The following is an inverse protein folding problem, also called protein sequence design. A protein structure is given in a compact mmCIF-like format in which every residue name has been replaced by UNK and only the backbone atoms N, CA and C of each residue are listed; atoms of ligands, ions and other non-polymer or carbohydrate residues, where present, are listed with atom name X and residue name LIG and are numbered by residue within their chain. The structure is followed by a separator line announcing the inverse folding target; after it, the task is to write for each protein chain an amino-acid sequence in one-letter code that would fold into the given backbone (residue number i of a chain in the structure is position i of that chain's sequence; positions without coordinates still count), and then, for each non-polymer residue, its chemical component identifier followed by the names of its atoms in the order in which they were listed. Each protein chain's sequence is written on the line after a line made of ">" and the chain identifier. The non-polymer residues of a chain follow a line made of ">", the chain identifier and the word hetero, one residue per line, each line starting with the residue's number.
data_IF_479841902710
#
_entry.id   IF_479841902710
#
_cell.length_a   1.000
_cell.length_b   1.000
_cell.length_c   1.000
_cell.angle_alpha   90.00
_cell.angle_beta   90.00
_cell.angle_gamma   90.00
#
_symmetry.space_group_name_H-M   'P 1'
#
loop_
_entity.id
_entity.type
_entity.pdbx_description
1 polymer ?
#
# COMPACT_ATOMS: atom_id res chain seq x y z
N UNK A 1 40.40 26.27 3.75
CA UNK A 1 39.11 26.13 3.58
C UNK A 1 38.35 24.75 3.79
N UNK A 2 37.18 24.72 4.02
CA UNK A 2 36.47 23.21 4.98
C UNK A 2 34.74 23.57 3.79
N UNK A 3 35.02 21.92 3.60
CA UNK A 3 33.74 21.45 3.40
C UNK A 3 33.31 21.43 1.53
N UNK A 4 33.87 20.98 1.05
CA UNK A 4 32.80 20.45 -0.16
C UNK A 4 32.42 19.07 -0.08
N UNK A 5 31.54 18.13 0.43
CA UNK A 5 31.09 17.19 0.65
C UNK A 5 29.40 16.82 1.27
N UNK A 6 28.60 16.82 1.07
CA UNK A 6 27.41 16.53 1.67
C UNK A 6 25.89 16.71 0.79
N UNK A 7 26.35 16.82 -0.74
CA UNK A 7 24.43 16.82 -1.45
C UNK A 7 24.55 15.63 -2.19
N UNK A 8 24.60 14.28 -1.60
CA UNK A 8 24.42 12.85 -2.50
C UNK A 8 23.44 12.15 -1.49
N UNK A 9 22.82 13.11 -0.48
CA UNK A 9 21.23 12.29 0.62
C UNK A 9 20.43 11.71 0.40
N UNK A 10 19.71 12.54 -0.18
CA UNK A 10 17.92 12.55 -0.55
C UNK A 10 17.16 11.51 -1.37
N UNK A 11 18.26 11.04 -2.41
CA UNK A 11 17.76 10.00 -3.59
C UNK A 11 17.58 8.66 -2.55
N UNK A 12 18.70 8.55 -1.71
CA UNK A 12 18.17 6.98 -1.28
C UNK A 12 16.93 6.66 -0.36
N UNK A 13 16.57 7.87 0.18
CA UNK A 13 15.48 7.55 0.53
C UNK A 13 13.72 7.63 0.09
N UNK A 14 13.96 7.94 -1.13
CA UNK A 14 13.12 7.53 -2.30
C UNK A 14 12.68 5.97 -2.91
N UNK A 15 13.84 5.54 -2.60
CA UNK A 15 13.94 3.92 -3.49
C UNK A 15 13.37 2.94 -2.09
N UNK A 16 13.40 3.24 -0.94
CA UNK A 16 13.09 2.65 0.06
C UNK A 16 11.45 1.99 -0.36
N UNK A 17 10.88 3.54 -0.22
CA UNK A 17 9.59 3.34 -0.50
C UNK A 17 8.76 2.47 -1.80
N UNK A 18 9.91 2.49 -2.76
CA UNK A 18 9.27 1.82 -4.27
C UNK A 18 8.80 0.25 -3.90
N UNK A 19 10.29 -0.67 -3.09
CA UNK A 19 10.60 -1.34 -2.74
C UNK A 19 9.16 -2.31 -1.86
N UNK A 20 8.32 -1.76 -0.96
CA UNK A 20 6.96 -2.60 -0.31
C UNK A 20 6.23 -2.31 -0.93
N UNK A 21 5.53 -2.00 -2.44
CA UNK A 21 5.31 -2.39 -3.90
C UNK A 21 5.17 -3.52 -4.28
N UNK A 22 6.55 -3.62 -4.63
CA UNK A 22 7.12 -4.69 -5.85
C UNK A 22 6.19 -6.26 -4.72
N UNK A 23 6.59 -6.41 -3.69
CA UNK A 23 5.81 -7.63 -2.80
C UNK A 23 4.54 -7.73 -2.57
N UNK A 24 4.17 -6.73 -2.93
CA UNK A 24 2.73 -7.29 -3.10
C UNK A 24 2.03 -7.58 -4.28
N UNK A 25 2.64 -6.66 -5.32
CA UNK A 25 2.61 -7.29 -6.71
C UNK A 25 2.82 -8.59 -7.15
N UNK A 26 3.74 -9.04 -6.03
CA UNK A 26 4.34 -10.74 -6.04
C UNK A 26 2.82 -11.45 -5.61
N UNK A 27 2.69 -10.95 -4.26
CA UNK A 27 1.38 -11.37 -3.48
C UNK A 27 0.59 -11.88 -4.64
N UNK A 28 -0.09 -10.04 -5.31
CA UNK A 28 -0.88 -10.28 -6.29
C UNK A 28 -1.00 -11.54 -7.54
N UNK A 29 0.05 -11.52 -8.08
CA UNK A 29 0.14 -12.36 -8.43
C UNK A 29 0.34 -14.28 -9.05
N UNK A 30 0.55 -14.39 -7.27
CA UNK A 30 1.11 -15.75 -7.17
C UNK A 30 0.89 -16.05 -5.52
N UNK A 31 -0.41 -15.71 -5.12
CA UNK A 31 -0.77 -16.16 -3.54
C UNK A 31 -1.50 -17.70 -3.51
N UNK A 32 -1.26 -17.79 -2.65
CA UNK A 32 -1.78 -18.65 -2.18
C UNK A 32 -2.97 -18.83 -0.66
N UNK A 33 -4.10 -19.61 -1.00
CA UNK A 33 -5.19 -19.01 0.80
C UNK A 33 -4.95 -20.43 1.47
N UNK A 34 -4.65 -19.84 2.57
CA UNK A 34 -5.07 -20.47 3.95
C UNK A 34 -5.95 -19.92 5.24
N UNK A 35 -6.22 -20.61 6.03
CA UNK A 35 -6.61 -20.42 6.85
C UNK A 35 -5.91 -20.05 8.51
N UNK A 36 -6.13 -18.65 8.89
CA UNK A 36 -4.96 -18.52 9.84
C UNK A 36 -6.45 -18.33 11.10
N UNK A 37 -5.86 -17.81 12.12
CA UNK A 37 -6.94 -17.65 13.38
C UNK A 37 -6.60 -16.28 13.93
N UNK A 38 -7.54 -15.70 14.60
CA UNK A 38 -7.42 -14.48 15.94
C UNK A 38 -6.61 -14.93 17.14
N UNK A 39 -5.46 -14.47 17.16
CA UNK A 39 -5.29 -14.44 18.25
C UNK A 39 -5.37 -13.73 19.59
N UNK A 40 -5.16 -12.28 18.93
CA UNK A 40 -5.46 -11.31 20.07
C UNK A 40 -6.51 -10.43 19.54
N UNK A 41 -7.51 -9.39 20.12
CA UNK A 41 -8.07 -8.19 19.40
C UNK A 41 -8.69 -7.44 20.78
N UNK A 42 -7.99 -5.92 19.92
CA UNK A 42 -8.25 -5.09 21.20
C UNK A 42 -9.58 -3.99 20.17
N UNK A 43 -10.49 -3.96 20.52
CA UNK A 43 -11.50 -3.25 19.90
C UNK A 43 -11.63 -1.67 20.65
N UNK A 44 -10.85 -1.18 20.97
CA UNK A 44 -10.74 0.07 21.31
C UNK A 44 -10.11 1.29 20.33
N UNK A 45 -10.32 2.08 20.18
CA UNK A 45 -9.96 2.96 18.78
C UNK A 45 -9.57 2.09 17.59
N UNK A 46 -10.28 2.28 16.53
CA UNK A 46 -10.02 1.65 15.16
C UNK A 46 -10.14 -0.09 14.75
N UNK A 47 -10.42 -0.69 16.25
CA UNK A 47 -10.54 -2.08 15.87
C UNK A 47 -9.54 -2.68 15.85
N UNK A 48 -8.40 -3.02 16.24
CA UNK A 48 -7.22 -3.82 15.83
C UNK A 48 -7.25 -5.21 16.68
N UNK A 49 -6.50 -6.33 15.26
CA UNK A 49 -6.73 -7.43 15.74
C UNK A 49 -5.41 -8.00 15.16
N UNK A 50 -4.77 -9.48 16.29
CA UNK A 50 -3.72 -9.78 15.77
C UNK A 50 -3.95 -11.57 15.49
N UNK A 51 -3.83 -11.52 13.65
CA UNK A 51 -4.25 -13.34 13.26
C UNK A 51 -2.58 -13.95 13.09
N UNK A 52 -2.86 -15.44 13.37
CA UNK A 52 -1.78 -15.79 12.74
C UNK A 52 -1.94 -17.49 12.03
N UNK A 53 -1.39 -17.78 11.25
CA UNK A 53 -1.74 -19.31 10.72
C UNK A 53 0.02 -19.45 9.89
N UNK A 54 -0.08 -20.62 9.79
CA UNK A 54 0.90 -21.61 10.03
C UNK A 54 1.41 -21.66 8.73
N UNK A 55 2.75 -22.16 8.01
CA UNK A 55 3.02 -22.29 7.19
C UNK A 55 4.03 -23.38 7.09
N UNK A 56 4.16 -24.89 6.73
CA UNK A 56 5.62 -25.73 7.19
C UNK A 56 6.05 -25.67 8.24
N UNK A 57 4.88 -25.69 9.68
CA UNK A 57 5.14 -25.71 10.98
C UNK A 57 5.73 -24.25 11.35
N UNK A 58 5.66 -23.72 10.69
CA UNK A 58 6.45 -21.95 10.94
C UNK A 58 5.07 -20.71 11.35
N UNK A 59 5.02 -20.66 12.31
CA UNK A 59 3.77 -19.24 12.47
C UNK A 59 4.45 -18.09 11.86
N UNK A 60 3.18 -17.53 10.95
CA UNK A 60 3.50 -15.79 10.58
C UNK A 60 2.01 -15.69 11.10
N UNK A 61 2.16 -13.74 10.96
CA UNK A 61 0.94 -13.08 11.41
C UNK A 61 1.52 -11.85 11.52
N UNK A 62 0.64 -10.95 11.73
CA UNK A 62 0.69 -9.18 11.94
C UNK A 62 -0.61 -9.07 12.86
N UNK A 63 -0.30 -7.88 12.85
CA UNK A 63 -1.18 -6.73 13.54
C UNK A 63 -2.05 -6.19 12.49
N UNK A 64 -3.64 -6.12 12.21
CA UNK A 64 -4.06 -5.30 11.55
C UNK A 64 -5.64 -5.18 11.71
N UNK A 65 -6.33 -4.67 11.18
CA UNK A 65 -7.67 -3.48 11.23
C UNK A 65 -9.09 -4.53 11.23
N UNK A 66 -9.60 -4.14 11.70
CA UNK A 66 -11.16 -5.24 11.13
C UNK A 66 -11.51 -4.68 9.62
N UNK A 67 -11.29 -3.83 8.84
CA UNK A 67 -11.19 -3.50 7.22
C UNK A 67 -10.55 -3.75 6.58
N UNK A 68 -9.72 -4.88 7.32
CA UNK A 68 -8.68 -6.11 6.50
C UNK A 68 -9.97 -6.76 6.30
N UNK A 69 -11.15 -7.23 6.85
CA UNK A 69 -11.84 -8.20 6.44
C UNK A 69 -13.52 -8.19 6.32
N UNK A 70 -13.26 -6.91 5.27
CA UNK A 70 -14.41 -6.53 4.47
C UNK A 70 -15.06 -5.58 5.15
N UNK A 71 -15.73 -4.94 4.87
CA UNK A 71 -16.68 -3.75 4.93
C UNK A 71 -17.76 -4.13 6.19
N UNK A 72 -18.04 -5.23 6.29
CA UNK A 72 -19.08 -6.04 6.68
C UNK A 72 -18.68 -5.84 8.17
N UNK A 73 -17.81 -6.84 8.88
CA UNK A 73 -16.86 -7.16 9.28
C UNK A 73 -16.54 -5.91 10.38
N UNK A 74 -17.31 -6.08 12.18
CA UNK A 74 -17.05 -5.22 13.08
C UNK A 74 -16.18 -5.88 14.17
N UNK A 75 -15.70 -5.23 14.65
CA UNK A 75 -14.71 -5.82 15.62
C UNK A 75 -15.34 -6.09 16.79
N UNK A 76 -16.56 -6.12 17.46
CA UNK A 76 -17.28 -7.08 18.45
C UNK A 76 -18.08 -8.09 17.90
N UNK A 77 -17.39 -8.22 16.68
CA UNK A 77 -17.86 -9.58 15.66
C UNK A 77 -16.57 -10.68 15.64
N UNK A 78 -15.81 -9.80 15.88
CA UNK A 78 -14.47 -10.97 16.60
C UNK A 78 -14.80 -11.60 17.53
N UNK A 79 -14.02 -12.75 17.58
CA UNK A 79 -13.12 -13.63 19.09
C UNK A 79 -12.14 -14.45 18.70
N UNK A 80 -11.17 -13.99 19.35
CA UNK A 80 -10.04 -15.20 20.05
C UNK A 80 -10.55 -16.99 19.14
N UNK A 81 -9.38 -16.98 18.19
CA UNK A 81 -9.57 -18.31 17.56
C UNK A 81 -10.66 -18.30 16.35
N UNK A 82 -11.27 -17.07 15.87
CA UNK A 82 -12.32 -17.25 14.49
C UNK A 82 -11.21 -17.45 13.67
N UNK A 83 -11.46 -18.21 12.81
CA UNK A 83 -10.82 -18.30 11.28
C UNK A 83 -11.25 -17.49 10.69
N UNK A 84 -9.90 -16.95 9.67
CA UNK A 84 -9.67 -15.66 8.75
C UNK A 84 -9.35 -16.67 7.66
N UNK A 85 -9.58 -16.13 6.68
CA UNK A 85 -8.98 -16.68 5.00
C UNK A 85 -7.44 -15.26 5.44
N UNK A 86 -6.41 -16.01 4.95
CA UNK A 86 -5.18 -15.13 4.79
C UNK A 86 -4.79 -15.82 3.32
N UNK A 87 -4.29 -14.87 2.83
CA UNK A 87 -3.62 -14.69 1.18
C UNK A 87 -2.33 -14.72 1.52
N UNK A 88 -1.19 -15.40 1.56
CA UNK A 88 0.39 -15.54 1.61
C UNK A 88 1.25 -15.81 -0.32
N UNK A 89 2.57 -15.07 0.24
CA UNK A 89 3.62 -15.50 -0.87
C UNK A 89 3.73 -16.96 -0.99
N UNK A 90 3.97 -18.33 -1.57
CA UNK A 90 4.09 -19.20 -1.47
C UNK A 90 5.99 -19.44 -1.29
N UNK A 91 6.69 -18.38 -2.19
CA UNK A 91 7.45 -17.87 -2.05
C UNK A 91 8.28 -17.35 -0.90
N UNK A 92 7.36 -16.56 -0.40
CA UNK A 92 7.50 -15.63 0.54
C UNK A 92 6.95 -15.22 1.79
N UNK A 93 6.54 -15.99 2.90
CA UNK A 93 5.26 -16.82 3.58
C UNK A 93 5.53 -15.58 4.74
N UNK A 94 6.27 -14.53 5.07
CA UNK A 94 6.36 -13.32 5.76
C UNK A 94 5.73 -12.58 4.56
N UNK A 95 5.03 -12.59 3.47
CA UNK A 95 4.12 -11.96 2.65
C UNK A 95 2.43 -12.12 2.77
N UNK A 96 2.13 -11.32 3.28
CA UNK A 96 0.28 -11.75 3.17
C UNK A 96 -0.23 -10.82 3.57
N UNK A 97 -1.94 -10.75 3.66
CA UNK A 97 -2.89 -10.18 3.39
C UNK A 97 -3.77 -10.84 4.21
N UNK A 98 -4.79 -10.45 4.89
CA UNK A 98 -6.28 -10.74 5.30
C UNK A 98 -7.53 -10.47 3.41
N UNK A 99 -6.75 -9.21 3.38
CA UNK A 99 -7.77 -8.43 2.26
C UNK A 99 -7.29 -9.61 0.89
N UNK A 100 -7.81 -9.56 -0.54
CA UNK A 100 -8.04 -9.99 -1.42
C UNK A 100 -6.52 -9.28 -1.99
N UNK A 101 -5.85 -9.93 -2.76
CA UNK A 101 -4.36 -9.31 -3.04
C UNK A 101 -4.21 -8.25 -3.98
N UNK A 102 -5.37 -8.23 -5.17
CA UNK A 102 -5.54 -7.21 -5.79
C UNK A 102 -5.90 -6.37 -5.43
N UNK A 103 -6.83 -6.04 -4.31
CA UNK A 103 -7.30 -4.86 -3.68
C UNK A 103 -6.13 -4.27 -2.77
N UNK A 104 -5.88 -5.43 -2.01
CA UNK A 104 -4.04 -4.68 -0.88
C UNK A 104 -3.07 -4.24 -1.78
N UNK A 105 -3.06 -4.37 -3.09
CA UNK A 105 -2.03 -4.16 -4.13
C UNK A 105 -2.19 -2.72 -4.23
N UNK A 106 -3.39 -2.90 -5.18
CA UNK A 106 -4.13 -1.45 -5.18
C UNK A 106 -3.56 -0.32 -4.44
N UNK A 107 -4.38 -0.57 -2.97
CA UNK A 107 -4.04 0.17 -1.72
C UNK A 107 -3.07 0.51 -1.32
N UNK A 108 -1.98 -0.21 -1.48
CA UNK A 108 -0.70 0.31 -0.99
C UNK A 108 0.44 0.90 -1.83
N UNK A 109 0.06 0.31 -3.46
CA UNK A 109 0.50 0.73 -4.23
C UNK A 109 0.35 2.52 -4.34
N UNK A 110 -1.14 3.00 -4.14
CA UNK A 110 -1.57 4.34 -4.38
C UNK A 110 -1.47 4.30 -6.10
N UNK A 111 -1.63 5.89 -6.11
CA UNK A 111 -1.70 6.52 -7.64
C UNK A 111 -0.23 6.94 -8.27
N UNK A 112 -0.10 5.85 -9.39
CA UNK A 112 0.75 6.00 -9.77
C UNK A 112 0.73 6.91 -11.02
N UNK A 113 0.85 8.24 -11.37
CA UNK A 113 0.39 9.01 -12.48
C UNK A 113 1.26 8.43 -13.57
N UNK A 114 0.61 8.29 -14.85
CA UNK A 114 1.27 7.15 -16.03
C UNK A 114 2.98 8.30 -16.11
N UNK A 115 3.44 7.37 -16.67
CA UNK A 115 4.73 7.94 -16.86
C UNK A 115 5.21 9.05 -18.13
N UNK A 116 4.15 9.07 -18.91
CA UNK A 116 4.05 10.36 -19.55
C UNK A 116 3.53 11.43 -18.89
N UNK A 117 2.87 11.99 -17.63
CA UNK A 117 2.77 13.03 -16.99
C UNK A 117 3.66 13.41 -16.40
N UNK A 118 4.26 12.84 -15.58
CA UNK A 118 6.01 12.50 -15.36
C UNK A 118 7.29 13.30 -16.50
N UNK A 119 6.83 12.96 -17.68
CA UNK A 119 7.88 13.28 -18.65
C UNK A 119 7.16 14.93 -19.62
N UNK A 120 5.79 14.96 -19.73
CA UNK A 120 5.31 16.24 -20.44
C UNK A 120 5.00 16.97 -19.47
N UNK A 121 4.66 16.42 -17.81
CA UNK A 121 4.00 17.65 -16.98
C UNK A 121 4.57 18.72 -17.01
N UNK A 122 6.37 18.95 -16.98
CA UNK A 122 7.00 20.03 -17.07
C UNK A 122 6.22 21.13 -18.27
N UNK A 123 6.29 20.40 -19.34
CA UNK A 123 5.58 21.21 -20.99
C UNK A 123 4.47 21.32 -20.88
N UNK A 124 3.72 20.91 -19.96
CA UNK A 124 2.31 21.43 -19.74
C UNK A 124 1.89 22.30 -18.88
N UNK A 125 2.55 22.54 -18.04
CA UNK A 125 2.41 23.93 -16.82
C UNK A 125 2.46 25.30 -17.51
N UNK A 126 4.13 25.26 -18.44
CA UNK A 126 3.73 26.43 -18.94
C UNK A 126 2.70 26.96 -19.88
N UNK A 127 2.65 25.85 -20.85
CA UNK A 127 1.32 26.02 -21.56
C UNK A 127 -0.18 25.99 -21.13
N UNK A 128 -0.29 25.88 -20.79
CA UNK A 128 -1.65 26.25 -19.56
C UNK A 128 -1.71 27.42 -19.42
N UNK A 129 -0.24 28.30 -18.77
CA UNK A 129 -0.38 29.52 -18.03
C UNK A 129 -0.17 30.36 -19.64
N UNK A 130 -0.02 29.90 -20.45
CA UNK A 130 0.25 30.77 -22.05
C UNK A 130 -1.41 30.79 -22.14
N UNK A 131 -2.05 29.71 -22.25
CA UNK A 131 -3.58 29.36 -22.46
C UNK A 131 -3.88 30.42 -22.31
N UNK A 132 -4.40 30.66 -20.49
CA UNK A 132 -5.08 31.17 -19.50
C UNK A 132 -4.64 32.25 -19.77
N UNK A 133 -3.49 33.11 -19.80
CA UNK A 133 -3.40 34.69 -20.59
C UNK A 133 -3.93 35.28 -21.74
N UNK A 134 -4.02 34.37 -22.82
CA UNK A 134 -4.61 34.65 -24.06
C UNK A 134 -6.18 34.35 -23.75
N UNK A 135 -6.45 33.89 -22.59
CA UNK A 135 -8.06 34.18 -22.62
C UNK A 135 -8.55 35.44 -22.27
N UNK A 136 -7.51 35.63 -20.64
CA UNK A 136 -7.83 36.83 -20.05
C UNK A 136 -7.47 37.90 -21.34
N UNK A 137 -6.99 38.21 -22.03
CA UNK A 137 -6.07 39.35 -22.80
C UNK A 137 -7.89 39.12 -24.08
N UNK A 138 -8.11 38.34 -24.47
CA UNK A 138 -9.42 38.19 -25.18
C UNK A 138 -10.75 38.70 -24.40
N UNK A 139 -11.11 38.93 -23.43
CA UNK A 139 -12.21 39.16 -22.33
C UNK A 139 -12.29 40.49 -22.19
N UNK A 140 -10.94 41.38 -22.23
CA UNK A 140 -10.66 42.92 -22.18
C UNK A 140 -10.78 43.80 -23.19
N UNK A 141 -10.89 42.76 -24.46
CA UNK A 141 -11.41 44.14 -25.59
C UNK A 141 -13.12 43.32 -26.00
#
# INVERSE_FOLDING_TARGET
>A
MKKAAAMMAPLLLLTACYDSADEYRDLAARHVQTEGRVVFLTCSNHGTFIYSYTVNGIPYGDRTDTSALGHDKRCEDLRRNDRVRVYYDPQRPAVHSLREPDEEYRRRHGFSPPGWIILFGPFLYPVGMWVSDLWKGRKKS
#
